data_IF_963147550526
#
_entry.id   IF_963147550526
#
_cell.length_a   1.000
_cell.length_b   1.000
_cell.length_c   1.000
_cell.angle_alpha   90.00
_cell.angle_beta   90.00
_cell.angle_gamma   90.00
#
_symmetry.space_group_name_H-M   'P 1'
#
loop_
_entity.id
_entity.type
_entity.pdbx_description
1 polymer ?
#
# COMPACT_ATOMS: atom_id res chain seq x y z
N UNK A 1 2.35 -14.54 22.71
CA UNK A 1 2.04 -13.74 23.87
C UNK A 1 2.62 -12.82 23.55
N UNK A 2 3.79 -12.53 24.25
CA UNK A 2 4.35 -11.32 24.21
C UNK A 2 3.75 -9.78 23.19
N UNK A 3 3.97 -10.61 21.79
CA UNK A 3 3.12 -9.41 20.79
C UNK A 3 1.73 -8.94 21.03
N UNK A 4 0.79 -10.09 21.96
CA UNK A 4 -0.60 -9.66 22.04
C UNK A 4 0.06 -8.59 23.35
N UNK A 5 0.71 -9.19 24.21
CA UNK A 5 0.65 -8.15 25.16
C UNK A 5 1.25 -6.79 24.97
N UNK A 6 1.98 -6.76 24.54
CA UNK A 6 2.36 -5.62 23.84
C UNK A 6 1.10 -4.48 22.58
N UNK A 7 0.66 -5.57 21.63
CA UNK A 7 -0.42 -4.77 20.98
C UNK A 7 -1.90 -4.63 22.45
N UNK A 8 -1.97 -5.24 23.31
CA UNK A 8 -2.70 -4.86 24.54
C UNK A 8 -2.18 -4.02 25.92
N UNK A 9 -0.75 -3.26 25.56
CA UNK A 9 -0.49 -2.68 26.10
C UNK A 9 -0.14 -3.33 27.81
N UNK A 10 -0.16 -4.53 27.72
CA UNK A 10 0.06 -5.45 29.44
C UNK A 10 -1.50 -5.54 30.09
N UNK A 11 -2.35 -5.33 29.35
CA UNK A 11 -3.95 -5.40 29.63
C UNK A 11 -4.20 -6.61 30.20
N UNK A 12 -4.47 -7.01 31.14
CA UNK A 12 -4.67 -8.39 31.50
C UNK A 12 -6.27 -9.06 30.97
N UNK A 13 -5.77 -9.82 30.50
CA UNK A 13 -6.78 -11.20 29.85
C UNK A 13 -7.69 -12.04 30.59
N UNK A 14 -9.01 -12.21 30.59
CA UNK A 14 -9.77 -13.35 30.90
C UNK A 14 -8.88 -15.04 30.61
N UNK A 15 -9.52 -15.52 30.97
CA UNK A 15 -9.03 -17.06 30.64
C UNK A 15 -9.66 -17.11 29.52
N UNK A 16 -11.13 -16.82 29.35
CA UNK A 16 -11.92 -17.32 27.71
C UNK A 16 -11.09 -15.98 26.46
N UNK A 17 -10.84 -14.89 26.28
CA UNK A 17 -10.18 -14.12 25.84
C UNK A 17 -9.15 -14.28 25.26
N UNK A 18 -8.30 -15.03 26.79
CA UNK A 18 -6.64 -15.79 26.23
C UNK A 18 -7.19 -16.80 25.46
N UNK A 19 -7.72 -18.24 25.46
CA UNK A 19 -8.29 -19.05 24.91
C UNK A 19 -8.63 -18.76 23.48
N UNK A 20 -9.68 -18.05 22.98
CA UNK A 20 -9.99 -17.27 21.90
C UNK A 20 -8.82 -16.72 20.77
N UNK A 21 -8.02 -16.34 21.49
CA UNK A 21 -6.81 -15.28 20.79
C UNK A 21 -5.75 -16.66 20.50
N UNK A 22 -5.27 -17.43 21.64
CA UNK A 22 -4.70 -18.49 21.36
C UNK A 22 -5.27 -19.70 20.18
N UNK A 23 -6.19 -19.51 20.77
CA UNK A 23 -7.45 -20.64 19.04
C UNK A 23 -6.93 -19.43 17.58
N UNK A 24 -7.28 -18.20 17.67
CA UNK A 24 -7.21 -18.11 16.58
C UNK A 24 -5.15 -18.20 15.77
N UNK A 25 -4.39 -18.03 16.73
CA UNK A 25 -2.70 -17.69 16.48
C UNK A 25 -2.90 -19.33 16.21
N UNK A 26 -3.44 -20.63 16.84
CA UNK A 26 -2.81 -21.48 16.64
C UNK A 26 -3.76 -21.61 14.89
N UNK A 27 -4.56 -21.32 14.73
CA UNK A 27 -4.81 -21.91 13.37
C UNK A 27 -4.51 -20.88 11.94
N UNK A 28 -4.41 -19.88 12.34
CA UNK A 28 -3.84 -18.76 11.56
C UNK A 28 -2.11 -18.82 11.18
N UNK A 29 -1.99 -18.24 12.52
CA UNK A 29 0.00 -17.94 12.33
C UNK A 29 0.37 -19.24 11.89
N UNK A 30 -0.19 -20.40 12.58
CA UNK A 30 0.07 -21.87 12.16
C UNK A 30 0.69 -22.08 10.83
N UNK A 31 -0.14 -21.23 9.45
CA UNK A 31 -0.32 -21.39 7.93
C UNK A 31 0.98 -20.35 7.64
N UNK A 32 1.59 -19.42 8.29
CA UNK A 32 2.48 -18.66 8.45
C UNK A 32 3.49 -19.11 8.45
N UNK A 33 4.03 -20.32 9.14
CA UNK A 33 5.19 -21.13 9.77
C UNK A 33 5.77 -22.21 8.87
N UNK A 34 5.64 -22.34 7.59
CA UNK A 34 5.45 -22.90 6.45
C UNK A 34 6.80 -22.53 5.52
N UNK A 35 7.40 -23.44 4.89
CA UNK A 35 8.44 -23.05 3.83
C UNK A 35 7.94 -22.15 2.52
N UNK A 36 6.71 -21.27 2.81
CA UNK A 36 6.13 -20.19 2.07
C UNK A 36 6.53 -18.87 2.52
N UNK A 37 7.34 -18.51 1.54
CA UNK A 37 7.00 -16.78 1.91
C UNK A 37 5.56 -16.34 2.04
N UNK A 38 5.26 -15.81 2.90
CA UNK A 38 4.10 -15.01 3.47
C UNK A 38 3.97 -13.54 3.36
N UNK A 39 3.07 -13.31 2.57
CA UNK A 39 2.95 -11.91 1.99
C UNK A 39 1.64 -10.82 2.93
N UNK A 40 1.59 -10.22 4.03
CA UNK A 40 0.77 -9.73 5.00
C UNK A 40 0.29 -8.25 3.95
N UNK A 41 -0.93 -8.41 3.22
CA UNK A 41 -1.68 -7.17 2.45
C UNK A 41 -2.69 -6.75 3.07
N UNK A 42 -2.00 -5.20 2.93
CA UNK A 42 -2.90 -4.30 4.10
C UNK A 42 -3.66 -3.35 2.67
N UNK A 43 -4.41 -2.54 3.82
CA UNK A 43 -4.78 -1.33 3.24
C UNK A 43 -6.47 -1.36 3.35
N UNK A 44 -7.39 -0.81 2.36
CA UNK A 44 -8.76 -0.39 2.88
C UNK A 44 -9.75 -2.08 2.15
N UNK A 45 -10.18 -2.42 3.09
CA UNK A 45 -11.43 -3.31 2.52
C UNK A 45 -12.86 -2.80 2.17
N UNK A 46 -12.85 -1.83 2.09
CA UNK A 46 -14.15 -0.85 1.45
C UNK A 46 -13.98 -1.15 -0.06
N UNK A 47 -15.11 -1.51 -0.67
CA UNK A 47 -15.28 -1.23 -2.55
C UNK A 47 -15.26 0.15 -2.54
N UNK A 48 -14.72 0.50 -3.39
CA UNK A 48 -13.70 -0.49 -4.42
C UNK A 48 -12.51 -0.73 -4.28
N UNK A 49 -11.60 -0.26 -3.24
CA UNK A 49 -10.51 -0.59 -2.75
C UNK A 49 -10.41 -2.16 -2.77
N UNK A 50 -10.93 -2.76 -1.84
CA UNK A 50 -10.85 -4.34 -1.89
C UNK A 50 -10.18 -4.69 -2.99
N UNK A 51 -10.83 -4.17 -4.15
CA UNK A 51 -10.27 -4.94 -5.80
C UNK A 51 -8.97 -4.86 -5.94
N UNK A 52 -8.53 -3.80 -5.45
CA UNK A 52 -6.70 -3.51 -5.22
C UNK A 52 -5.88 -4.25 -4.54
N UNK A 53 -6.29 -4.50 -3.58
CA UNK A 53 -5.64 -5.92 -2.62
C UNK A 53 -5.77 -6.90 -3.23
N UNK A 54 -6.75 -7.42 -3.93
CA UNK A 54 -7.04 -8.68 -4.37
C UNK A 54 -6.12 -8.64 -6.20
N UNK A 55 -5.56 -7.67 -6.78
CA UNK A 55 -5.10 -7.19 -7.74
C UNK A 55 -3.29 -7.44 -7.06
N UNK A 56 -3.04 -7.00 -6.18
CA UNK A 56 -1.70 -7.96 -5.55
C UNK A 56 -1.48 -8.25 -4.95
N UNK A 57 -2.70 -9.35 -4.09
CA UNK A 57 -2.86 -11.01 -3.62
C UNK A 57 -3.01 -11.70 -5.41
N UNK A 58 -3.50 -11.52 -5.96
CA UNK A 58 -3.49 -12.55 -6.99
C UNK A 58 -2.06 -12.35 -8.46
N UNK A 59 -1.18 -11.30 -8.16
CA UNK A 59 0.01 -11.16 -8.95
C UNK A 59 1.25 -11.96 -7.84
N UNK A 60 1.04 -11.73 -6.27
CA UNK A 60 2.27 -12.41 -5.83
C UNK A 60 1.69 -14.30 -5.71
N UNK A 61 0.50 -14.44 -5.62
CA UNK A 61 0.11 -16.08 -5.96
C UNK A 61 0.77 -16.30 -6.91
N UNK A 62 0.78 -16.17 -8.16
CA UNK A 62 1.67 -16.07 -9.68
C UNK A 62 3.08 -16.66 -8.88
N UNK A 63 3.96 -16.88 -8.27
CA UNK A 63 5.13 -16.35 -7.47
C UNK A 63 4.40 -17.96 -7.17
N UNK A 64 6.01 -18.93 -7.30
CA UNK A 64 5.75 -19.98 -6.79
C UNK A 64 7.23 -20.06 -5.12
N UNK A 65 6.22 -20.81 -4.24
CA UNK A 65 6.56 -20.63 -2.61
C UNK A 65 6.25 -19.46 -2.03
N UNK A 66 4.91 -18.59 -2.30
CA UNK A 66 4.34 -17.47 -1.70
C UNK A 66 3.06 -18.20 -1.37
N UNK A 67 2.98 -16.82 -0.27
CA UNK A 67 1.52 -17.31 0.55
C UNK A 67 0.88 -15.95 0.86
N UNK A 68 0.51 -15.09 -0.32
CA UNK A 68 -0.37 -13.80 0.00
C UNK A 68 -1.26 -14.46 0.51
N UNK A 69 -1.99 -13.05 1.52
CA UNK A 69 -3.24 -13.28 2.15
C UNK A 69 -3.84 -11.78 2.96
N UNK A 70 -4.74 -11.95 3.06
CA UNK A 70 -5.46 -10.77 3.71
C UNK A 70 -6.65 -10.82 4.67
N UNK A 71 -6.31 -10.24 5.82
CA UNK A 71 -6.07 -10.18 6.99
C UNK A 71 -8.53 -10.21 7.29
N UNK A 72 -9.02 -9.54 6.07
CA UNK A 72 -10.36 -9.68 5.93
C UNK A 72 -10.97 -11.06 5.50
N UNK A 73 -10.32 -12.30 5.23
CA UNK A 73 -10.35 -13.53 4.86
C UNK A 73 -10.76 -14.45 5.90
N UNK A 74 -9.30 -14.03 6.59
CA UNK A 74 -9.44 -14.88 8.21
C UNK A 74 -10.42 -14.49 9.00
N UNK A 75 -10.45 -15.55 9.77
CA UNK A 75 -11.86 -15.50 10.75
C UNK A 75 -11.58 -14.32 12.03
N UNK A 76 -12.47 -13.84 12.20
CA UNK A 76 -12.82 -13.01 13.24
C UNK A 76 -12.19 -13.50 14.81
N UNK A 77 -11.79 -13.23 15.78
CA UNK A 77 -11.52 -13.13 16.87
C UNK A 77 -12.99 -12.57 17.82
N UNK A 78 -14.24 -13.40 18.49
CA UNK A 78 -15.21 -12.75 19.00
C UNK A 78 -15.41 -12.66 20.46
N UNK A 79 -14.21 -11.19 20.74
CA UNK A 79 -14.38 -10.78 21.95
C UNK A 79 -14.65 -9.33 21.91
N UNK A 80 -15.73 -8.97 22.73
CA UNK A 80 -16.16 -7.84 22.15
C UNK A 80 -15.47 -6.37 22.63
N UNK A 81 -14.88 -6.53 23.89
CA UNK A 81 -13.76 -6.01 25.02
C UNK A 81 -12.96 -5.51 23.98
N UNK A 82 -12.63 -6.56 23.43
CA UNK A 82 -11.01 -6.06 23.11
C UNK A 82 -10.86 -5.24 22.07
N UNK A 83 -9.73 -4.76 21.22
CA UNK A 83 -9.87 -4.27 20.09
C UNK A 83 -9.28 -5.28 18.98
N UNK A 84 -10.14 -6.08 18.72
CA UNK A 84 -9.79 -7.11 18.08
C UNK A 84 -8.81 -7.20 16.84
N UNK A 85 -9.09 -6.07 15.94
CA UNK A 85 -8.13 -5.93 14.63
C UNK A 85 -7.10 -5.54 15.16
N UNK A 86 -6.96 -4.86 16.04
CA UNK A 86 -5.24 -4.77 16.51
C UNK A 86 -4.74 -6.06 17.03
N UNK A 87 -4.87 -6.87 17.70
CA UNK A 87 -5.13 -7.86 18.04
C UNK A 87 -4.37 -8.63 16.76
N UNK A 88 -5.44 -8.85 16.17
CA UNK A 88 -4.94 -9.23 14.34
C UNK A 88 -3.68 -8.77 14.11
N UNK A 89 -4.34 -7.70 13.57
CA UNK A 89 -2.98 -7.18 12.86
C UNK A 89 -1.86 -7.40 13.65
N UNK A 90 -1.64 -7.33 15.07
CA UNK A 90 -0.19 -7.20 15.32
C UNK A 90 0.39 -9.00 15.49
N UNK A 91 -0.79 -9.50 15.25
CA UNK A 91 -0.38 -11.43 15.29
C UNK A 91 0.12 -11.49 13.72
N UNK A 92 -0.24 -11.06 12.99
CA UNK A 92 -0.43 -11.51 11.31
C UNK A 92 1.02 -10.49 11.22
N UNK A 93 0.99 -9.30 11.49
CA UNK A 93 2.38 -8.52 11.20
C UNK A 93 3.98 -9.28 11.81
N UNK A 94 3.18 -9.58 13.31
CA UNK A 94 4.32 -10.47 14.03
C UNK A 94 5.12 -11.48 13.37
N UNK A 95 3.92 -12.44 12.22
CA UNK A 95 4.38 -13.83 12.14
C UNK A 95 4.67 -13.73 10.26
N UNK A 96 3.96 -12.66 9.90
CA UNK A 96 4.14 -12.88 8.10
C UNK A 96 5.54 -12.09 7.55
N UNK A 97 6.33 -12.69 6.75
CA UNK A 97 7.80 -12.57 6.17
C UNK A 97 7.40 -11.07 5.80
N UNK A 98 6.70 -10.76 5.25
CA UNK A 98 6.51 -9.62 4.24
C UNK A 98 5.11 -8.49 4.42
N UNK A 99 5.35 -7.62 4.57
CA UNK A 99 4.08 -7.15 4.26
C UNK A 99 3.89 -5.83 3.52
N UNK A 100 2.72 -5.71 2.84
CA UNK A 100 2.26 -4.84 1.83
C UNK A 100 1.21 -4.21 1.52
N UNK A 101 1.34 -2.83 1.71
CA UNK A 101 0.33 -1.80 2.04
C UNK A 101 0.02 -0.85 0.86
N UNK A 102 -0.94 -1.05 0.36
CA UNK A 102 -1.57 -0.18 -0.43
C UNK A 102 -2.45 0.48 -0.21
N UNK A 103 -2.12 1.81 -0.47
CA UNK A 103 -2.97 3.43 0.09
C UNK A 103 -3.42 3.70 -1.64
N UNK A 104 -4.47 4.06 -1.21
CA UNK A 104 -5.40 5.13 -2.30
C UNK A 104 -6.46 6.11 -1.79
N UNK A 105 -6.46 6.82 -0.64
CA UNK A 105 -7.24 7.51 0.20
C UNK A 105 -6.48 8.00 1.56
N UNK A 106 -7.16 8.96 1.87
CA UNK A 106 -6.84 9.77 2.68
C UNK A 106 -7.80 9.17 3.96
N UNK A 107 -7.73 7.75 4.67
CA UNK A 107 -8.69 7.58 4.92
C UNK A 107 -8.31 6.90 6.62
N UNK A 108 -8.65 7.77 7.99
CA UNK A 108 -7.80 7.67 8.93
C UNK A 108 -7.46 6.11 9.67
N UNK A 109 -8.19 4.92 9.13
CA UNK A 109 -7.63 3.83 9.63
C UNK A 109 -6.30 3.16 8.43
N UNK A 110 -5.79 3.95 7.70
CA UNK A 110 -4.41 3.51 6.78
C UNK A 110 -3.70 4.40 7.29
N UNK A 111 -4.04 5.89 8.02
CA UNK A 111 -2.53 6.30 8.31
C UNK A 111 -2.12 5.63 10.12
N UNK A 112 -3.08 4.72 10.31
CA UNK A 112 -2.61 4.30 12.02
C UNK A 112 -2.07 3.05 11.37
N UNK A 113 -2.34 2.19 10.62
CA UNK A 113 -1.66 1.00 9.81
C UNK A 113 -0.40 1.78 9.67
N UNK A 114 -0.53 2.42 8.54
CA UNK A 114 0.65 3.03 8.00
C UNK A 114 1.86 3.34 9.12
N UNK A 115 1.92 4.36 10.18
CA UNK A 115 2.42 4.64 11.68
C UNK A 115 3.03 2.99 12.09
N UNK A 116 1.90 2.08 12.26
CA UNK A 116 3.05 0.35 12.80
C UNK A 116 3.97 0.39 11.94
N UNK A 117 3.66 -0.03 10.20
CA UNK A 117 4.66 -0.41 9.89
C UNK A 117 5.95 0.05 9.40
N UNK A 118 5.86 1.47 9.61
CA UNK A 118 6.72 2.55 9.40
C UNK A 118 8.06 2.33 10.59
N UNK A 119 7.43 1.97 11.69
CA UNK A 119 7.84 1.81 13.31
C UNK A 119 8.63 0.43 13.03
N UNK A 120 9.74 -0.10 13.97
CA UNK A 120 10.23 -1.31 14.15
C UNK A 120 9.26 -1.79 15.01
N UNK A 121 8.96 -3.55 15.09
CA UNK A 121 10.21 -4.01 13.84
C UNK A 121 9.29 -4.17 12.86
N UNK A 122 8.55 -3.69 12.32
CA UNK A 122 7.94 -4.09 10.43
C UNK A 122 8.69 -3.86 9.61
N UNK A 123 9.19 -2.42 9.81
CA UNK A 123 9.94 -1.56 8.47
C UNK A 123 10.35 -2.17 7.46
N UNK A 124 11.34 -3.49 8.45
CA UNK A 124 12.05 -3.86 7.09
C UNK A 124 11.54 -4.80 6.31
N UNK A 125 10.60 -5.45 6.39
CA UNK A 125 9.84 -5.85 5.67
C UNK A 125 8.42 -5.03 5.25
N UNK A 126 8.12 -3.97 5.31
CA UNK A 126 7.36 -3.60 5.16
C UNK A 126 7.42 -2.96 3.32
N UNK A 127 6.63 -3.11 2.36
CA UNK A 127 6.91 -2.11 1.36
C UNK A 127 5.68 -1.24 0.95
N UNK A 128 5.41 -0.12 0.78
CA UNK A 128 3.76 0.78 0.56
C UNK A 128 3.91 0.92 -0.82
N UNK A 129 2.35 0.73 -1.58
CA UNK A 129 2.41 1.14 -2.67
C UNK A 129 1.15 1.99 -2.74
N UNK A 130 1.77 3.77 -2.60
CA UNK A 130 0.57 4.74 -2.63
C UNK A 130 0.57 4.97 -4.06
N UNK A 131 -0.94 5.23 -4.57
CA UNK A 131 -1.19 5.28 -5.69
C UNK A 131 -1.29 7.09 -5.51
N UNK A 132 -1.13 7.65 -7.14
CA UNK A 132 -0.58 8.71 -7.61
C UNK A 132 0.59 9.45 -6.67
N UNK A 133 1.45 9.17 -5.83
CA UNK A 133 2.42 8.98 -5.24
C UNK A 133 3.38 9.52 -5.96
N UNK A 134 3.62 11.29 -6.30
CA UNK A 134 5.20 11.34 -7.06
C UNK A 134 5.58 12.67 -5.59
N UNK A 135 6.89 12.06 -5.43
CA UNK A 135 7.63 13.42 -4.28
C UNK A 135 8.10 14.10 -5.09
N UNK A 136 8.50 15.20 -5.42
CA UNK A 136 8.68 17.34 -4.92
C UNK A 136 10.19 17.15 -5.60
N UNK A 137 10.62 15.36 -5.94
CA UNK A 137 12.18 16.36 -6.26
C UNK A 137 12.20 15.43 -7.27
N UNK A 138 12.86 16.78 -8.25
CA UNK A 138 12.69 16.47 -9.61
C UNK A 138 13.66 15.10 -10.20
N UNK A 139 13.88 14.47 -9.75
CA UNK A 139 15.26 13.30 -10.14
C UNK A 139 15.01 12.00 -10.75
N UNK A 140 13.79 11.52 -10.63
CA UNK A 140 13.80 10.03 -10.96
C UNK A 140 12.41 10.10 -11.56
N UNK A 141 12.42 10.70 -12.82
CA UNK A 141 11.46 10.40 -13.82
C UNK A 141 11.79 9.37 -14.66
N UNK A 142 12.08 7.76 -14.23
CA UNK A 142 13.09 6.44 -14.52
C UNK A 142 11.92 6.01 -15.74
N UNK A 143 10.83 5.59 -15.39
CA UNK A 143 9.34 4.54 -15.54
C UNK A 143 8.63 5.61 -16.04
N UNK A 144 7.53 4.58 -16.81
CA UNK A 144 6.24 5.62 -17.55
C UNK A 144 5.58 5.94 -16.15
N UNK A 145 5.42 4.86 -15.43
CA UNK A 145 4.94 4.97 -13.85
C UNK A 145 5.05 6.37 -12.89
N UNK A 146 6.65 6.42 -12.75
CA UNK A 146 6.93 7.59 -12.46
C UNK A 146 6.62 9.07 -12.76
N UNK A 147 6.39 9.52 -14.37
CA UNK A 147 5.90 10.54 -15.11
C UNK A 147 4.23 10.20 -14.90
N UNK A 148 3.66 9.18 -15.43
CA UNK A 148 2.16 9.03 -14.40
C UNK A 148 1.99 9.85 -13.67
N UNK A 149 2.36 9.09 -12.44
CA UNK A 149 2.29 9.52 -11.07
C UNK A 149 2.44 10.97 -10.89
N UNK A 150 3.42 11.93 -11.43
CA UNK A 150 3.60 13.11 -11.90
C UNK A 150 2.98 13.91 -12.35
N UNK A 151 2.23 13.60 -13.89
CA UNK A 151 1.64 13.71 -14.97
C UNK A 151 -0.03 13.94 -13.90
N UNK A 152 -0.57 13.35 -13.07
CA UNK A 152 -1.73 13.23 -12.30
C UNK A 152 -1.78 14.13 -11.38
N UNK A 153 -0.82 14.55 -11.09
CA UNK A 153 -0.70 15.71 -10.11
C UNK A 153 -0.61 17.02 -10.75
N UNK A 154 0.00 16.97 -11.80
CA UNK A 154 -0.45 18.49 -12.91
C UNK A 154 -1.42 18.25 -13.03
N UNK A 155 -2.32 17.35 -13.77
CA UNK A 155 -3.57 17.32 -14.56
C UNK A 155 -4.86 17.55 -13.74
N UNK A 156 -4.84 17.33 -12.41
CA UNK A 156 -5.75 17.44 -11.74
C UNK A 156 -5.65 19.03 -10.86
N UNK A 157 -4.67 19.05 -10.92
CA UNK A 157 -3.93 20.45 -9.83
C UNK A 157 -5.11 22.04 -10.29
N UNK A 158 -6.21 22.16 -9.07
CA UNK A 158 -7.07 23.66 -9.29
C UNK A 158 -6.36 24.40 -9.11
N UNK A 159 -4.75 24.70 -9.04
CA UNK A 159 -4.39 26.17 -9.17
C UNK A 159 -4.14 26.58 -10.27
N UNK A 160 -3.65 25.00 -11.60
CA UNK A 160 -3.66 25.22 -12.66
C UNK A 160 -4.42 26.10 -13.92
N UNK A 161 -4.54 26.46 -14.70
CA UNK A 161 -5.33 26.61 -15.67
C UNK A 161 -5.06 25.58 -16.98
N UNK A 162 -5.83 25.65 -17.74
CA UNK A 162 -5.77 24.99 -19.23
C UNK A 162 -3.79 24.67 -19.99
N UNK A 163 -4.07 25.93 -20.09
CA UNK A 163 -2.73 26.42 -20.79
C UNK A 163 -1.38 25.81 -19.75
N UNK A 164 -1.22 26.60 -18.73
CA UNK A 164 -0.46 26.12 -17.44
C UNK A 164 -0.10 24.59 -17.40
N UNK A 165 -1.65 23.94 -17.23
CA UNK A 165 -1.17 22.43 -17.23
C UNK A 165 -0.36 21.73 -18.28
N UNK A 166 -0.82 22.05 -19.58
CA UNK A 166 -0.59 21.41 -20.81
C UNK A 166 1.08 21.66 -20.48
N UNK A 167 1.44 23.29 -20.65
CA UNK A 167 3.12 23.52 -20.37
C UNK A 167 3.58 22.65 -19.62
N UNK A 168 3.22 22.40 -17.77
CA UNK A 168 4.22 21.30 -17.17
C UNK A 168 4.19 20.05 -17.53
N UNK A 169 2.68 19.50 -18.12
CA UNK A 169 2.56 18.15 -18.76
C UNK A 169 3.99 18.12 -19.65
N UNK A 170 4.06 19.54 -20.97
CA UNK A 170 5.36 18.82 -21.74
C UNK A 170 6.15 18.90 -20.90
N UNK A 171 6.74 19.90 -20.45
CA UNK A 171 8.14 20.22 -19.36
C UNK A 171 8.35 18.56 -18.57
N UNK A 172 7.15 17.54 -17.93
CA UNK A 172 7.39 16.52 -17.49
C UNK A 172 7.74 15.46 -18.38
N UNK A 173 7.05 15.39 -19.45
CA UNK A 173 7.37 14.64 -20.67
C UNK A 173 9.17 15.03 -21.70
N UNK A 174 9.22 16.35 -21.76
CA UNK A 174 10.48 16.48 -22.50
C UNK A 174 11.90 16.11 -21.05
N UNK A 175 11.50 16.10 -19.79
CA UNK A 175 12.19 15.51 -18.69
C UNK A 175 12.22 14.11 -18.85
N UNK A 176 11.29 13.26 -18.94
CA UNK A 176 11.28 12.04 -19.46
C UNK A 176 12.00 11.31 -20.28
N UNK A 177 12.01 11.89 -21.38
CA UNK A 177 12.85 11.71 -22.28
C UNK A 177 14.29 11.64 -22.47
N UNK A 178 14.56 12.53 -21.33
CA UNK A 178 15.88 12.53 -21.27
C UNK A 178 16.58 11.85 -20.30
N UNK A 179 15.52 11.36 -19.93
CA UNK A 179 16.06 10.41 -19.08
C UNK A 179 16.07 8.50 -19.87
N UNK A 180 15.34 8.61 -20.92
CA UNK A 180 15.34 7.68 -21.93
C UNK A 180 13.72 6.85 -21.90
N UNK A 181 12.49 7.54 -21.20
CA UNK A 181 11.68 7.43 -21.00
C UNK A 181 11.02 8.02 -22.35
N UNK A 182 10.73 6.82 -23.51
CA UNK A 182 9.84 7.21 -24.74
C UNK A 182 7.95 7.12 -24.46
N UNK A 183 7.51 8.12 -24.34
CA UNK A 183 6.33 8.25 -23.93
C UNK A 183 6.09 9.84 -24.72
N UNK A 184 4.86 10.30 -25.17
CA UNK A 184 4.13 11.15 -25.45
C UNK A 184 3.26 11.59 -24.51
N UNK A 185 2.57 13.30 -24.89
CA UNK A 185 1.72 14.03 -24.22
C UNK A 185 0.27 13.66 -23.96
N UNK A 186 0.09 13.11 -25.57
CA UNK A 186 -1.19 12.66 -25.78
C UNK A 186 -1.38 11.11 -25.19
N UNK A 187 -0.52 10.44 -25.18
CA UNK A 187 -0.35 8.76 -24.41
C UNK A 187 -0.33 9.22 -23.26
N UNK A 188 -0.07 10.15 -22.60
CA UNK A 188 -0.19 10.24 -20.96
C UNK A 188 -1.39 10.59 -20.28
N UNK A 189 -1.89 11.62 -21.36
CA UNK A 189 -3.29 12.65 -21.16
C UNK A 189 -4.81 11.23 -21.49
N UNK A 190 -4.07 10.33 -22.12
CA UNK A 190 -5.28 9.20 -22.54
C UNK A 190 -5.26 8.38 -21.17
N UNK A 191 -4.09 8.11 -20.88
CA UNK A 191 -4.21 7.19 -19.72
C UNK A 191 -4.74 7.82 -18.46
N UNK A 192 -4.81 9.43 -18.60
CA UNK A 192 -5.13 9.75 -17.42
C UNK A 192 -6.21 9.98 -17.22
N UNK A 193 -6.92 10.01 -18.65
CA UNK A 193 -8.36 10.35 -19.16
C UNK A 193 -8.93 8.87 -18.80
N UNK A 194 -8.52 7.48 -18.96
CA UNK A 194 -8.86 6.59 -19.06
C UNK A 194 -8.97 5.75 -17.96
N UNK A 195 -8.81 6.53 -16.40
CA UNK A 195 -8.37 5.40 -15.64
C UNK A 195 -9.74 5.40 -14.93
N UNK A 196 -10.42 4.05 -14.31
CA UNK A 196 -11.24 3.44 -14.29
C UNK A 196 -11.88 4.07 -12.77
N UNK A 197 -11.41 5.35 -12.60
CA UNK A 197 -12.15 5.48 -11.13
C UNK A 197 -13.27 6.22 -10.68
N UNK A 198 -14.37 6.40 -10.14
CA UNK A 198 -15.89 7.06 -10.22
C UNK A 198 -15.62 8.43 -9.88
N UNK A 199 -14.63 9.10 -9.56
CA UNK A 199 -14.40 10.50 -9.04
C UNK A 199 -12.95 11.09 -10.08
N UNK A 200 -12.39 10.38 -10.47
CA UNK A 200 -11.47 11.01 -11.82
C UNK A 200 -10.61 12.05 -10.99
N UNK A 201 -10.04 11.90 -10.24
CA UNK A 201 -9.23 13.27 -9.10
C UNK A 201 -8.02 12.41 -8.97
N UNK A 202 -7.14 13.17 -8.44
CA UNK A 202 -5.52 12.41 -7.81
C UNK A 202 -5.96 12.15 -6.43
N UNK A 203 -5.15 11.27 -6.09
CA UNK A 203 -5.28 10.82 -4.83
C UNK A 203 -4.73 11.75 -3.83
N UNK A 204 -5.28 12.51 -2.74
CA UNK A 204 -4.84 13.60 -2.26
C UNK A 204 -4.32 12.86 -0.74
N UNK A 205 -3.13 12.94 -0.10
CA UNK A 205 -2.24 12.60 1.15
C UNK A 205 -2.42 13.70 2.41
N UNK A 206 -2.53 13.54 3.30
CA UNK A 206 -2.35 14.47 4.17
C UNK A 206 -0.63 14.15 4.40
N UNK A 207 -0.04 15.13 5.14
CA UNK A 207 1.32 15.49 5.28
C UNK A 207 1.75 14.42 6.08
N UNK A 208 0.94 13.68 7.23
CA UNK A 208 1.31 12.65 7.82
C UNK A 208 1.98 11.16 6.84
N UNK A 209 1.15 11.28 6.11
CA UNK A 209 1.09 10.15 4.86
C UNK A 209 2.59 10.02 4.00
N UNK A 210 2.56 11.12 3.90
CA UNK A 210 3.43 11.64 2.88
C UNK A 210 5.07 11.86 3.51
N UNK A 211 5.40 12.18 4.61
CA UNK A 211 5.96 11.57 5.37
C UNK A 211 6.30 10.40 5.61
N UNK A 212 5.39 9.46 6.05
CA UNK A 212 6.04 8.40 5.62
C UNK A 212 6.06 7.68 4.45
N UNK A 213 5.48 7.84 3.07
CA UNK A 213 5.83 7.37 2.40
C UNK A 213 7.41 7.83 2.24
N UNK A 214 8.03 8.82 2.11
CA UNK A 214 9.24 9.25 2.08
C UNK A 214 10.33 8.49 3.07
N UNK A 215 9.90 7.95 3.83
CA UNK A 215 10.66 7.26 4.78
C UNK A 215 10.98 5.90 4.17
N UNK A 216 10.03 5.03 3.64
CA UNK A 216 9.71 4.13 2.60
C UNK A 216 11.00 4.20 1.25
N UNK A 217 10.61 5.64 0.54
CA UNK A 217 11.13 5.84 -0.55
C UNK A 217 12.45 5.98 -0.33
N UNK A 218 12.99 6.66 0.55
CA UNK A 218 14.46 6.79 0.90
C UNK A 218 15.34 5.29 1.30
N UNK A 219 14.50 4.12 1.45
CA UNK A 219 14.92 2.87 1.66
C UNK A 219 14.61 2.18 0.56
N UNK A 220 13.82 2.40 -0.60
CA UNK A 220 13.72 1.59 -1.59
C UNK A 220 12.53 0.50 -1.40
N UNK A 221 11.84 1.35 -0.64
CA UNK A 221 10.55 0.16 -0.43
C UNK A 221 9.29 0.93 -0.59
N UNK A 222 8.91 1.96 -1.30
CA UNK A 222 7.91 3.12 -1.83
C UNK A 222 7.76 2.99 -3.36
N UNK A 223 6.82 1.83 -3.81
CA UNK A 223 6.22 1.75 -5.10
C UNK A 223 4.87 2.19 -5.01
N UNK A 224 5.42 3.60 -5.87
CA UNK A 224 3.84 4.39 -5.95
C UNK A 224 3.45 3.67 -7.59
N UNK A 225 1.97 3.97 -7.71
CA UNK A 225 0.97 3.54 -9.00
C UNK A 225 0.28 4.32 -9.12
N UNK A 226 -0.46 4.23 -10.67
CA UNK A 226 -1.53 5.20 -10.68
C UNK A 226 -2.67 4.21 -11.41
N UNK A 227 -2.38 3.50 -12.10
CA UNK A 227 -3.50 2.42 -12.45
C UNK A 227 -3.72 1.00 -12.28
N UNK A 228 -4.74 0.31 -12.38
CA UNK A 228 -4.41 -1.29 -11.95
C UNK A 228 -3.61 -2.14 -12.81
N UNK A 229 -2.91 -1.48 -13.95
CA UNK A 229 -1.79 -2.43 -14.47
C UNK A 229 -0.74 -2.09 -14.23
N UNK A 230 -0.50 -1.08 -13.61
CA UNK A 230 0.63 0.18 -13.19
C UNK A 230 0.80 -1.04 -11.76
N UNK A 231 0.03 -0.78 -10.94
CA UNK A 231 -0.64 -2.09 -9.65
C UNK A 231 0.35 -3.45 -10.04
N UNK A 232 0.08 -3.96 -10.84
CA UNK A 232 0.31 -5.26 -11.11
C UNK A 232 2.03 -5.31 -11.32
N UNK A 233 2.31 -4.28 -12.28
CA UNK A 233 3.84 -4.40 -12.62
C UNK A 233 4.97 -3.80 -11.76
N UNK A 234 4.43 -2.85 -10.78
CA UNK A 234 4.93 -2.55 -9.19
C UNK A 234 4.71 -3.68 -8.63
N UNK A 235 4.06 -4.63 -8.68
CA UNK A 235 4.04 -5.60 -7.66
C UNK A 235 4.92 -7.29 -7.93
N UNK A 236 5.01 -6.67 -9.12
CA UNK A 236 6.53 -7.74 -9.42
C UNK A 236 7.59 -7.37 -8.97
N UNK A 237 7.68 -5.92 -8.44
CA UNK A 237 8.95 -5.45 -7.58
C UNK A 237 8.68 -5.52 -6.06
N UNK A 238 7.98 -6.08 -5.99
CA UNK A 238 7.70 -6.49 -4.54
C UNK A 238 8.93 -7.37 -4.22
N UNK A 239 9.80 -7.84 -3.32
CA UNK A 239 10.50 -8.50 -2.81
C UNK A 239 10.40 -10.02 -2.81
#
# INVERSE_FOLDING_TARGET
MEAVDEALQGLELEPHETAEILGFANREVSHLQTPEESYFILGSYRDPYIRRLRIVENELDKRLGTYPFLMGDLPQIEIDRLPVFRIRFTLLATYADHIVAVHEQDAGGEVTELGKISATPYFERSTVLPRDYAWMTDRHIETVADLLAAAVNVYFNDDLDEEDTETELDSLVTRARRNGVEVSHEEIVDRIEDREDAEHEAVSYSWVHLNEFRLFELHGRCLPWTDPEDLRDVTERVP
#
